data_IF_610242316650
#
_entry.id   IF_610242316650
#
_cell.length_a   1.000
_cell.length_b   1.000
_cell.length_c   1.000
_cell.angle_alpha   90.00
_cell.angle_beta   90.00
_cell.angle_gamma   90.00
#
_symmetry.space_group_name_H-M   'P 1'
#
loop_
_entity.id
_entity.type
_entity.pdbx_description
1 polymer ?
#
# COMPACT_ATOMS: atom_id res chain seq x y z
N UNK A 1 5.93 -11.17 9.31
CA UNK A 1 6.05 -10.37 8.25
C UNK A 1 6.44 -10.43 7.19
N UNK A 2 6.04 -10.39 5.99
CA UNK A 2 6.58 -10.68 4.32
C UNK A 2 7.65 -9.38 4.00
N UNK A 3 8.30 -9.61 3.33
CA UNK A 3 9.29 -8.47 2.79
C UNK A 3 8.54 -7.93 1.40
N UNK A 4 7.51 -7.41 2.17
CA UNK A 4 6.49 -6.78 0.89
C UNK A 4 6.07 -5.58 0.91
N UNK A 5 6.16 -4.65 -0.27
CA UNK A 5 5.70 -3.43 -0.30
C UNK A 5 4.06 -3.81 -1.28
N UNK A 6 3.02 -3.20 -0.45
CA UNK A 6 2.08 -2.92 -1.00
C UNK A 6 1.92 -1.85 -2.22
N UNK A 7 1.56 -1.11 -3.18
CA UNK A 7 1.59 -0.42 -3.76
C UNK A 7 -0.39 0.43 -3.65
N UNK A 8 -0.79 1.43 -3.48
CA UNK A 8 -1.85 1.72 -3.62
C UNK A 8 -2.08 2.68 -4.18
N UNK A 9 -2.69 3.07 -5.44
CA UNK A 9 -3.33 4.08 -5.84
C UNK A 9 -4.28 4.69 -5.75
N UNK A 10 -4.36 5.85 -5.32
CA UNK A 10 -5.45 6.42 -4.87
C UNK A 10 -6.10 8.27 -5.50
N UNK A 11 -7.20 8.01 -5.92
CA UNK A 11 -8.03 9.33 -5.56
C UNK A 11 -9.67 9.14 -4.76
N UNK A 12 -9.30 10.01 -3.84
CA UNK A 12 -10.69 10.16 -2.79
C UNK A 12 -10.85 8.92 -2.41
N UNK A 13 -10.18 8.19 -1.88
CA UNK A 13 -10.44 6.62 -1.40
C UNK A 13 -10.21 7.14 0.28
N UNK A 14 -10.62 8.04 0.81
CA UNK A 14 -10.72 8.16 2.09
C UNK A 14 -11.87 7.10 3.17
N UNK A 15 -12.70 7.00 2.54
CA UNK A 15 -13.58 6.07 2.67
C UNK A 15 -13.22 4.65 2.68
N UNK A 16 -12.56 4.32 1.95
CA UNK A 16 -11.93 2.54 1.16
C UNK A 16 -10.31 2.20 1.72
N UNK A 17 -9.35 3.33 1.71
CA UNK A 17 -8.47 2.82 2.55
C UNK A 17 -7.94 2.33 3.66
N UNK A 18 -8.31 2.62 4.77
CA UNK A 18 -8.25 2.06 5.69
C UNK A 18 -8.57 0.68 5.71
N UNK A 19 -9.28 0.08 5.45
CA UNK A 19 -9.76 -1.39 5.14
C UNK A 19 -9.20 -1.99 4.59
N UNK A 20 -8.39 -1.28 2.91
CA UNK A 20 -7.26 -1.72 2.36
C UNK A 20 -6.30 -2.36 3.26
N UNK A 21 -5.24 -0.90 3.79
CA UNK A 21 -4.47 -1.10 4.29
C UNK A 21 -4.28 -1.85 5.63
N UNK A 22 -5.57 -2.49 6.65
CA UNK A 22 -5.85 -3.32 7.62
C UNK A 22 -5.68 -4.79 7.21
N UNK A 23 -6.26 -4.59 5.97
CA UNK A 23 -6.60 -6.39 5.23
C UNK A 23 -4.71 -7.19 5.34
N UNK A 24 -4.09 -5.99 5.33
CA UNK A 24 -2.40 -6.27 4.89
C UNK A 24 -1.61 -6.29 6.39
N UNK A 25 -2.54 -6.12 7.49
CA UNK A 25 -1.26 -5.55 8.42
C UNK A 25 -1.55 -7.10 9.27
N UNK A 26 0.05 -6.79 9.50
CA UNK A 26 1.06 -8.13 9.84
C UNK A 26 1.31 -8.91 8.89
N UNK A 27 1.62 -8.16 7.45
CA UNK A 27 1.40 -8.97 6.60
C UNK A 27 2.68 -8.44 5.72
N UNK A 28 2.18 -7.22 5.43
CA UNK A 28 3.05 -5.96 4.25
C UNK A 28 4.34 -5.68 5.15
N UNK A 29 5.45 -5.27 4.81
CA UNK A 29 6.66 -4.49 5.49
C UNK A 29 6.25 -2.72 5.21
N UNK A 30 5.54 -2.54 4.10
CA UNK A 30 5.93 -1.21 3.83
C UNK A 30 4.45 -0.95 2.84
N UNK A 31 3.81 -0.03 2.66
CA UNK A 31 2.45 0.88 2.38
C UNK A 31 3.50 1.45 1.40
N UNK A 32 3.39 2.11 0.02
CA UNK A 32 3.72 3.17 -0.43
C UNK A 32 2.11 3.88 -1.54
N UNK A 33 1.79 4.87 -1.55
CA UNK A 33 0.17 5.41 -1.83
C UNK A 33 1.17 6.36 -2.74
N UNK A 34 -0.03 6.35 -3.95
CA UNK A 34 0.09 6.78 -4.76
C UNK A 34 -0.97 7.78 -5.48
N UNK A 35 -1.26 8.91 -4.83
CA UNK A 35 -2.32 9.45 -4.71
C UNK A 35 -2.54 10.95 -5.77
N UNK A 36 -3.65 11.23 -6.66
CA UNK A 36 -3.89 11.82 -7.95
C UNK A 36 -4.42 12.93 -7.36
N UNK A 37 -4.06 13.58 -6.59
CA UNK A 37 -4.41 15.12 -6.01
C UNK A 37 -5.41 14.78 -5.32
N UNK A 38 -6.03 13.96 -4.08
CA UNK A 38 -6.99 13.65 -3.75
C UNK A 38 -7.51 15.36 -2.89
N UNK A 39 -8.63 15.70 -2.98
CA UNK A 39 -9.60 16.34 -2.63
C UNK A 39 -10.40 16.33 -0.93
N UNK A 40 -10.45 14.96 -0.49
CA UNK A 40 -11.07 14.37 0.72
C UNK A 40 -9.95 14.58 1.63
N UNK A 41 -9.95 13.68 2.59
CA UNK A 41 -9.57 13.38 3.99
C UNK A 41 -8.25 12.21 3.53
N UNK A 42 -8.17 12.00 2.32
CA UNK A 42 -7.22 10.60 1.72
C UNK A 42 -5.67 10.99 2.80
N UNK A 43 -5.31 12.19 2.39
CA UNK A 43 -3.48 12.39 2.75
C UNK A 43 -3.42 12.43 4.32
N UNK A 44 -4.82 13.35 5.26
CA UNK A 44 -4.90 13.09 6.02
C UNK A 44 -4.60 11.49 7.15
N UNK A 45 -5.56 10.85 6.45
CA UNK A 45 -6.33 9.19 7.15
C UNK A 45 -4.71 8.54 6.53
N UNK A 46 -3.74 8.88 5.61
CA UNK A 46 -2.49 7.99 5.36
C UNK A 46 -1.66 8.73 6.18
N UNK A 47 -1.52 9.87 6.83
CA UNK A 47 -0.86 10.06 7.86
C UNK A 47 -0.86 9.57 9.41
N UNK A 48 -2.31 9.19 9.78
CA UNK A 48 -3.13 8.82 10.31
C UNK A 48 -2.66 7.34 10.79
N UNK A 49 -2.64 6.57 9.81
CA UNK A 49 -2.19 4.95 9.15
C UNK A 49 -1.02 4.99 9.34
N UNK A 50 0.32 5.79 8.82
CA UNK A 50 1.33 5.60 8.93
C UNK A 50 1.85 5.81 10.67
N UNK A 51 1.21 6.61 11.27
CA UNK A 51 1.59 6.16 13.20
C UNK A 51 0.96 4.76 13.73
N UNK A 52 0.05 4.48 13.01
CA UNK A 52 -0.41 3.11 13.82
C UNK A 52 0.66 2.46 13.10
N UNK A 53 0.76 1.52 12.00
CA UNK A 53 1.32 0.91 11.56
C UNK A 53 2.86 0.94 11.89
N UNK A 54 3.87 2.26 12.35
CA UNK A 54 5.11 1.99 12.68
C UNK A 54 5.14 1.21 13.83
N UNK A 55 4.31 1.28 14.76
CA UNK A 55 4.03 0.34 16.14
C UNK A 55 3.79 -0.37 16.24
N UNK A 56 3.71 -1.37 14.83
CA UNK A 56 3.87 -2.83 14.55
C UNK A 56 5.06 -3.00 13.63
N UNK A 57 6.38 -2.06 13.18
CA UNK A 57 7.31 -2.14 12.38
C UNK A 57 6.78 -2.01 11.03
N UNK A 58 5.91 -1.47 10.50
CA UNK A 58 5.74 -1.52 9.11
C UNK A 58 5.65 0.17 8.94
N UNK A 59 5.65 0.22 7.95
CA UNK A 59 5.48 1.86 7.58
C UNK A 59 4.48 2.32 6.39
N UNK A 60 3.96 3.67 6.43
CA UNK A 60 3.36 3.83 5.29
C UNK A 60 3.76 5.18 4.60
N UNK A 61 4.09 5.18 3.28
CA UNK A 61 4.64 6.35 2.49
C UNK A 61 3.82 6.98 1.40
N UNK A 62 3.18 8.22 1.84
CA UNK A 62 2.40 9.17 1.01
C UNK A 62 2.77 9.91 -0.65
N UNK A 63 3.05 9.88 -1.27
CA UNK A 63 3.37 10.62 -2.81
C UNK A 63 2.42 11.12 -3.16
N UNK A 64 2.18 12.06 -4.03
CA UNK A 64 1.57 12.53 -5.01
C UNK A 64 1.92 12.94 -6.45
N UNK A 65 1.08 12.22 -7.44
CA UNK A 65 1.27 12.12 -8.67
C UNK A 65 0.65 12.07 -9.86
N UNK A 66 0.57 13.00 -10.81
CA UNK A 66 -0.34 13.44 -11.53
C UNK A 66 -0.90 12.39 -12.60
N UNK A 67 -2.13 12.18 -12.64
CA UNK A 67 -3.20 11.34 -13.16
C UNK A 67 -2.44 11.13 -14.57
N UNK A 68 -1.86 10.45 -15.40
CA UNK A 68 -2.14 10.14 -16.56
C UNK A 68 -2.83 8.60 -17.58
N UNK A 69 -2.51 7.99 -16.87
CA UNK A 69 -2.92 6.28 -17.16
C UNK A 69 -2.72 5.52 -15.78
N UNK A 70 -3.60 4.09 -15.57
CA UNK A 70 -3.44 3.36 -14.41
C UNK A 70 -1.83 3.18 -14.97
N UNK A 71 -1.43 2.60 -15.91
CA UNK A 71 -0.11 1.90 -16.01
C UNK A 71 1.34 3.00 -15.63
N UNK A 72 1.06 4.38 -16.43
CA UNK A 72 1.72 5.66 -15.77
C UNK A 72 1.92 5.83 -14.12
N UNK A 73 1.02 5.97 -13.69
CA UNK A 73 0.93 5.44 -11.98
C UNK A 73 1.64 4.51 -11.57
N UNK A 74 0.90 3.48 -11.73
CA UNK A 74 2.12 2.21 -11.25
C UNK A 74 3.43 2.34 -11.43
N UNK A 75 3.51 2.51 -12.64
CA UNK A 75 5.13 2.45 -13.11
C UNK A 75 6.00 3.66 -12.10
N UNK A 76 5.51 4.57 -11.65
CA UNK A 76 6.11 5.88 -11.72
C UNK A 76 6.29 5.45 -9.82
N UNK A 77 4.95 4.65 -9.41
CA UNK A 77 5.19 4.33 -7.84
C UNK A 77 6.45 3.34 -7.66
N UNK A 78 6.55 2.56 -8.60
CA UNK A 78 7.79 1.52 -8.74
C UNK A 78 8.85 2.11 -8.85
N UNK A 79 8.89 3.12 -9.25
CA UNK A 79 10.24 3.48 -9.68
C UNK A 79 11.27 4.84 -9.29
N UNK A 80 9.59 5.50 -7.95
CA UNK A 80 10.25 6.75 -7.38
C UNK A 80 9.83 6.66 -6.48
N UNK A 81 9.73 5.73 -5.74
CA UNK A 81 9.48 5.71 -4.13
C UNK A 81 10.61 4.70 -3.50
N UNK A 82 11.69 4.31 -4.00
CA UNK A 82 12.99 3.80 -3.18
C UNK A 82 12.35 2.40 -2.51
N UNK A 83 11.36 1.87 -3.62
CA UNK A 83 11.07 0.15 -3.01
C UNK A 83 12.35 -0.66 -3.18
N UNK A 84 12.66 -0.92 -1.82
CA UNK A 84 13.56 -1.73 -1.61
C UNK A 84 13.57 -3.04 -1.07
N UNK A 85 12.10 -3.50 -1.58
CA UNK A 85 11.55 -5.17 -0.69
C UNK A 85 11.87 -5.94 -1.70
N UNK A 86 11.59 -7.07 -1.35
CA UNK A 86 11.89 -8.81 -2.57
C UNK A 86 10.68 -8.49 -3.36
N UNK A 87 9.49 -8.16 -2.52
CA UNK A 87 7.91 -8.47 -2.93
C UNK A 87 7.33 -7.21 -3.56
N UNK A 88 6.85 -6.74 -4.22
CA UNK A 88 5.89 -5.77 -4.28
C UNK A 88 4.52 -5.97 -5.15
N UNK A 89 3.47 -6.07 -4.87
CA UNK A 89 2.28 -5.97 -4.83
C UNK A 89 1.12 -4.73 -5.36
N UNK A 90 0.44 -4.75 -6.18
CA UNK A 90 -0.69 -3.70 -6.68
C UNK A 90 -1.87 -3.93 -5.37
N UNK A 91 -2.75 -3.04 -5.60
CA UNK A 91 -3.50 -3.35 -4.94
C UNK A 91 -4.61 -1.85 -5.30
N UNK A 92 -5.84 -1.70 -5.35
CA UNK A 92 -6.80 -0.53 -5.23
C UNK A 92 -7.33 -0.09 -4.14
N UNK A 93 -7.80 1.05 -3.57
CA UNK A 93 -7.65 1.12 -2.52
C UNK A 93 -9.21 0.86 -1.62
N UNK A 94 -10.20 0.45 -3.25
CA UNK A 94 -11.08 -0.23 -2.72
C UNK A 94 -11.45 -1.99 -2.73
N UNK A 95 -10.07 -2.75 -2.62
CA UNK A 95 -10.09 -3.62 -2.74
C UNK A 95 -9.16 -4.07 -1.06
N UNK A 96 -9.86 -6.16 -0.87
CA UNK A 96 -9.02 -6.11 0.58
C UNK A 96 -8.42 -6.96 0.49
N UNK A 97 -7.69 -7.71 1.06
CA UNK A 97 -6.97 -8.98 0.90
C UNK A 97 -8.06 -9.91 1.72
N UNK A 98 -8.60 -11.45 1.26
CA UNK A 98 -8.82 -12.60 2.41
C UNK A 98 -8.12 -12.46 3.36
N UNK A 99 -8.17 -12.80 4.50
CA UNK A 99 -7.88 -13.25 5.77
C UNK A 99 -6.80 -14.23 5.66
N UNK A 100 -7.31 -15.44 4.49
CA UNK A 100 -6.89 -16.65 3.98
C UNK A 100 -5.68 -16.20 3.72
N UNK A 101 -5.68 -15.48 2.34
CA UNK A 101 -4.71 -15.07 1.35
C UNK A 101 -3.79 -14.32 1.89
N UNK A 102 -4.05 -13.33 2.49
CA UNK A 102 -3.26 -12.68 3.45
C UNK A 102 -2.20 -13.76 4.79
N UNK A 103 -2.55 -14.68 5.60
CA UNK A 103 -1.88 -15.30 5.80
C UNK A 103 -0.91 -16.73 4.86
N UNK A 104 -1.55 -17.07 3.63
CA UNK A 104 -0.64 -17.60 2.85
C UNK A 104 0.35 -17.06 2.15
N UNK A 105 0.35 -15.68 1.87
CA UNK A 105 1.17 -14.87 1.24
C UNK A 105 2.46 -14.30 2.44
N UNK A 106 2.25 -14.62 3.87
CA UNK A 106 3.40 -14.20 4.49
C UNK A 106 3.68 -15.17 4.85
N UNK A 107 3.07 -16.35 4.84
CA UNK A 107 3.67 -17.92 4.98
C UNK A 107 4.46 -18.72 3.67
N UNK A 108 4.07 -18.06 2.15
CA UNK A 108 4.59 -18.69 1.24
C UNK A 108 5.45 -17.87 0.46
N UNK A 109 5.36 -16.41 0.12
CA UNK A 109 6.30 -15.88 -0.59
C UNK A 109 7.64 -15.57 0.09
N UNK A 110 8.32 -15.85 1.60
CA UNK A 110 9.78 -15.76 1.95
C UNK A 110 10.34 -17.31 1.70
N UNK A 111 9.67 -18.29 0.58
CA UNK A 111 10.22 -19.49 0.56
C UNK A 111 10.29 -19.84 -1.09
N UNK A 112 9.54 -18.78 -1.84
CA UNK A 112 9.40 -18.58 -3.33
C UNK A 112 10.18 -17.92 -3.79
N UNK A 113 11.85 -18.31 -3.79
CA UNK A 113 13.01 -17.75 -4.37
C UNK A 113 13.19 -18.30 -6.06
#
# INVERSE_FOLDING_TARGET
MTDLTVVILTKNEEKNLRKCVESFRGVAKRFVIVDSFSTDGTEALCKELNSELQKIGSALDFYQHKWISYADQLNWGLQNTGIDTEWSMRMDADEEIMEDLAAEIDERLPKVK
#
